data_IF_169510930381
#
_entry.id   IF_169510930381
#
_cell.length_a   1.000
_cell.length_b   1.000
_cell.length_c   1.000
_cell.angle_alpha   90.00
_cell.angle_beta   90.00
_cell.angle_gamma   90.00
#
_symmetry.space_group_name_H-M   'P 1'
#
loop_
_entity.id
_entity.type
_entity.pdbx_description
1 polymer ?
#
# COMPACT_ATOMS: atom_id res chain seq x y z
N UNK A 1 11.12 -19.24 31.50
CA UNK A 1 10.44 -18.11 30.21
C UNK A 1 10.22 -16.52 31.08
N UNK A 2 10.57 -16.33 32.20
CA UNK A 2 10.64 -15.04 32.87
C UNK A 2 11.39 -13.78 31.71
N UNK A 3 11.85 -14.07 30.64
CA UNK A 3 13.06 -13.31 30.44
C UNK A 3 12.03 -12.74 29.24
N UNK A 4 10.72 -13.52 28.71
CA UNK A 4 10.14 -13.47 27.60
C UNK A 4 8.92 -12.48 28.16
N UNK A 5 8.34 -12.99 29.01
CA UNK A 5 7.18 -12.19 29.78
C UNK A 5 7.90 -10.80 30.45
N UNK A 6 9.15 -10.71 30.69
CA UNK A 6 9.70 -8.83 31.39
C UNK A 6 10.53 -8.31 29.92
N UNK A 7 10.52 -8.56 28.61
CA UNK A 7 10.77 -8.76 27.61
C UNK A 7 10.01 -6.91 27.44
N UNK A 8 10.94 -5.79 26.95
CA UNK A 8 10.09 -4.89 26.75
C UNK A 8 10.05 -4.27 25.64
N UNK A 9 10.41 -5.27 24.60
CA UNK A 9 10.02 -4.64 22.93
C UNK A 9 9.43 -6.28 22.79
N UNK A 10 8.97 -6.24 21.19
CA UNK A 10 8.65 -7.48 20.42
C UNK A 10 9.23 -7.93 19.85
N UNK A 11 10.64 -7.12 19.61
CA UNK A 11 11.53 -7.88 18.72
C UNK A 11 12.56 -8.63 20.10
N UNK A 12 12.85 -8.43 21.30
CA UNK A 12 13.37 -8.85 22.22
C UNK A 12 12.90 -10.50 22.71
N UNK A 13 11.06 -10.36 22.61
CA UNK A 13 10.59 -11.31 22.94
C UNK A 13 10.47 -12.25 21.65
N UNK A 14 10.96 -12.04 20.21
CA UNK A 14 11.16 -13.10 19.39
C UNK A 14 12.04 -13.19 19.64
N UNK A 15 13.58 -12.61 19.77
CA UNK A 15 14.71 -12.61 20.15
C UNK A 15 15.10 -14.14 20.66
N UNK A 16 14.16 -14.20 22.24
CA UNK A 16 14.36 -14.65 23.49
C UNK A 16 13.79 -16.24 22.81
N UNK A 17 12.28 -16.14 22.26
CA UNK A 17 11.82 -17.24 21.36
C UNK A 17 12.26 -17.61 20.55
N UNK A 18 12.97 -17.58 19.85
CA UNK A 18 13.85 -18.06 18.87
C UNK A 18 14.78 -19.10 19.24
N UNK A 19 15.19 -18.90 20.66
CA UNK A 19 16.22 -19.89 21.08
C UNK A 19 16.04 -21.10 20.87
N UNK A 20 14.77 -21.55 21.29
CA UNK A 20 14.16 -22.57 21.48
C UNK A 20 12.92 -23.26 20.48
N UNK A 21 12.21 -22.07 20.08
CA UNK A 21 11.20 -22.34 18.71
C UNK A 21 11.95 -23.58 17.76
N UNK A 22 12.60 -23.97 17.79
CA UNK A 22 12.85 -25.41 17.17
C UNK A 22 12.78 -26.64 17.75
N UNK A 23 12.77 -26.71 18.75
CA UNK A 23 13.04 -27.99 19.96
C UNK A 23 11.54 -28.32 20.51
N UNK A 24 10.39 -27.09 20.21
CA UNK A 24 9.28 -27.76 20.25
C UNK A 24 7.92 -27.34 19.54
N UNK A 25 7.12 -28.33 19.16
CA UNK A 25 6.00 -27.69 18.51
C UNK A 25 5.05 -26.95 18.50
N UNK A 26 4.04 -26.31 17.68
CA UNK A 26 3.83 -25.18 17.90
C UNK A 26 2.72 -25.27 19.02
N UNK A 27 2.12 -26.01 19.46
CA UNK A 27 0.81 -26.49 20.23
C UNK A 27 1.70 -26.36 21.84
N UNK A 28 2.53 -27.53 22.05
CA UNK A 28 3.82 -27.50 22.83
C UNK A 28 3.88 -26.19 23.20
N UNK A 29 4.65 -25.23 22.59
CA UNK A 29 4.95 -24.05 22.79
C UNK A 29 3.73 -23.06 23.42
N UNK A 30 2.55 -23.02 22.69
CA UNK A 30 1.63 -22.47 23.56
C UNK A 30 1.23 -22.73 24.87
N UNK A 31 1.01 -24.09 24.67
CA UNK A 31 0.53 -24.59 26.29
C UNK A 31 1.79 -24.10 27.00
N UNK A 32 3.25 -24.24 26.85
CA UNK A 32 4.11 -23.97 27.70
C UNK A 32 4.51 -22.18 28.58
N UNK A 33 3.68 -21.45 27.21
CA UNK A 33 3.56 -20.15 26.94
C UNK A 33 2.43 -19.97 28.42
N UNK A 34 0.99 -20.22 28.03
CA UNK A 34 0.03 -20.09 28.38
C UNK A 34 0.47 -19.14 29.90
N UNK A 35 1.38 -19.37 31.27
CA UNK A 35 1.23 -18.52 32.20
C UNK A 35 1.98 -17.78 32.37
N UNK A 36 2.63 -17.56 31.10
CA UNK A 36 3.37 -15.84 31.05
C UNK A 36 3.05 -15.63 29.86
N UNK A 37 1.94 -15.54 29.04
CA UNK A 37 1.02 -14.74 27.75
C UNK A 37 0.67 -15.67 27.20
N UNK A 38 -0.65 -15.14 26.05
CA UNK A 38 -0.86 -15.73 25.03
C UNK A 38 0.58 -15.86 23.94
N UNK A 39 0.60 -17.17 23.28
CA UNK A 39 1.57 -17.28 22.31
C UNK A 39 0.77 -17.63 20.94
N UNK A 40 0.77 -16.65 19.79
CA UNK A 40 0.33 -16.96 18.88
C UNK A 40 1.00 -17.70 18.18
N UNK A 41 0.19 -18.40 16.80
CA UNK A 41 0.97 -19.28 15.96
C UNK A 41 2.06 -18.02 14.56
N UNK A 42 1.49 -17.39 14.61
CA UNK A 42 2.23 -16.23 14.33
C UNK A 42 3.95 -16.16 14.80
N UNK A 43 3.44 -15.65 16.20
CA UNK A 43 5.10 -15.01 16.97
C UNK A 43 6.17 -16.23 17.04
N UNK A 44 5.22 -17.39 17.31
CA UNK A 44 5.95 -18.82 16.65
C UNK A 44 6.85 -18.77 15.25
N UNK A 45 5.85 -18.93 13.91
CA UNK A 45 6.78 -18.18 12.76
C UNK A 45 7.52 -17.62 12.50
N UNK A 46 7.33 -16.20 13.22
CA UNK A 46 7.90 -15.18 13.37
C UNK A 46 9.21 -15.43 13.84
N UNK A 47 9.36 -16.41 15.02
CA UNK A 47 10.40 -16.80 16.11
C UNK A 47 11.19 -17.79 15.40
N UNK A 48 10.89 -18.40 14.58
CA UNK A 48 11.69 -20.17 13.25
C UNK A 48 12.03 -19.13 12.71
N UNK A 49 11.61 -17.82 11.99
CA UNK A 49 11.82 -17.40 10.57
C UNK A 49 13.08 -16.36 10.98
N UNK A 50 12.75 -15.57 12.52
CA UNK A 50 13.87 -15.23 13.11
C UNK A 50 15.35 -16.21 13.04
N UNK A 51 14.82 -17.48 13.98
CA UNK A 51 16.35 -18.18 13.42
C UNK A 51 16.76 -19.03 12.49
N UNK A 52 15.84 -19.10 11.71
CA UNK A 52 16.17 -19.67 10.44
C UNK A 52 17.21 -18.61 9.55
N UNK A 53 16.91 -17.12 9.84
CA UNK A 53 17.79 -16.12 8.64
C UNK A 53 19.02 -15.22 9.69
N UNK A 54 18.64 -15.54 10.55
CA UNK A 54 19.54 -15.04 11.33
C UNK A 54 20.47 -15.34 12.46
N UNK A 55 20.13 -17.13 13.33
CA UNK A 55 20.87 -17.55 14.08
C UNK A 55 19.60 -17.50 15.19
N UNK A 56 19.56 -18.66 16.13
CA UNK A 56 18.25 -18.65 17.13
C UNK A 56 19.26 -17.58 18.14
N UNK A 57 18.79 -16.72 18.92
CA UNK A 57 18.74 -15.64 20.20
C UNK A 57 19.77 -14.86 19.78
N UNK A 58 20.08 -14.26 17.82
CA UNK A 58 20.99 -13.22 17.65
C UNK A 58 19.96 -12.20 17.61
N UNK A 59 20.95 -11.00 18.25
CA UNK A 59 20.44 -9.70 18.25
C UNK A 59 19.34 -9.51 17.08
N UNK A 60 18.31 -8.95 17.23
CA UNK A 60 17.86 -8.21 16.17
C UNK A 60 18.28 -6.60 15.81
N UNK A 61 19.49 -6.54 15.07
CA UNK A 61 19.92 -5.15 14.78
C UNK A 61 19.04 -3.79 14.28
N UNK A 62 18.87 -3.69 15.25
CA UNK A 62 17.63 -2.23 15.21
C UNK A 62 18.26 -1.63 14.18
N UNK A 63 17.88 -1.59 13.12
CA UNK A 63 17.96 -0.54 11.74
C UNK A 63 17.46 0.18 12.44
N UNK A 64 18.10 1.44 11.93
CA UNK A 64 17.59 2.95 12.25
C UNK A 64 16.21 2.89 11.28
N UNK A 65 15.60 3.54 12.34
CA UNK A 65 14.37 3.78 11.42
C UNK A 65 14.13 3.92 10.33
N UNK A 66 13.93 3.26 9.48
CA UNK A 66 14.06 3.75 7.95
C UNK A 66 13.51 4.81 7.14
N UNK A 67 14.44 5.59 7.31
CA UNK A 67 14.37 6.64 6.03
C UNK A 67 13.61 6.21 4.97
N UNK A 68 13.04 5.05 5.05
CA UNK A 68 11.88 5.10 3.99
C UNK A 68 11.02 5.25 3.94
N UNK A 69 10.14 5.77 5.09
CA UNK A 69 8.91 6.40 5.26
C UNK A 69 8.50 7.66 4.85
N UNK A 70 10.01 8.23 4.79
CA UNK A 70 9.83 9.84 3.75
C UNK A 70 9.99 9.70 2.78
N UNK A 71 10.60 8.90 2.13
CA UNK A 71 10.16 8.40 0.37
C UNK A 71 8.65 8.10 0.37
N UNK A 72 8.11 6.81 1.29
CA UNK A 72 6.75 7.03 0.54
C UNK A 72 6.12 8.21 0.95
N UNK A 73 5.95 8.81 1.56
CA UNK A 73 5.24 10.44 1.87
C UNK A 73 5.57 11.10 0.91
N UNK A 74 6.89 11.18 0.09
CA UNK A 74 7.69 11.97 -1.13
C UNK A 74 6.99 11.50 -2.07
N UNK A 75 7.14 10.02 -2.55
CA UNK A 75 6.26 9.37 -3.54
C UNK A 75 4.99 9.77 -3.76
N UNK A 76 4.39 9.34 -2.83
CA UNK A 76 2.46 10.16 -2.73
C UNK A 76 2.71 11.50 -3.46
N UNK A 77 3.30 12.00 -2.57
CA UNK A 77 3.19 13.80 -2.91
C UNK A 77 3.51 13.88 -4.57
N UNK A 78 4.90 13.21 -4.97
CA UNK A 78 5.28 13.48 -6.08
C UNK A 78 3.55 12.29 -6.95
N UNK A 79 3.16 11.56 -6.47
CA UNK A 79 1.97 11.28 -7.58
C UNK A 79 0.88 12.34 -7.92
N UNK A 80 0.82 12.67 -7.15
CA UNK A 80 -0.50 14.00 -7.12
C UNK A 80 -0.10 14.87 -8.22
N UNK A 81 1.38 15.27 -8.08
CA UNK A 81 1.47 16.11 -8.78
C UNK A 81 1.67 15.68 -9.96
N UNK A 82 2.30 14.12 -10.52
CA UNK A 82 2.57 13.85 -11.59
C UNK A 82 0.79 13.51 -12.39
N UNK A 83 -0.20 13.91 -11.49
CA UNK A 83 -1.65 13.13 -11.97
C UNK A 83 -1.87 14.40 -12.35
N UNK A 84 -1.77 15.79 -11.76
CA UNK A 84 -1.81 17.06 -11.68
C UNK A 84 -1.17 17.44 -13.31
N UNK A 85 -0.18 17.20 -13.94
CA UNK A 85 0.06 16.98 -14.82
C UNK A 85 -0.10 16.50 -15.65
N UNK A 86 -0.53 15.51 -15.81
CA UNK A 86 -1.56 14.51 -16.87
C UNK A 86 -2.54 14.91 -16.83
N UNK A 87 -3.78 15.83 -15.90
CA UNK A 87 -4.46 16.44 -16.40
C UNK A 87 -4.34 17.71 -16.92
N UNK A 88 -3.41 18.68 -16.59
CA UNK A 88 -3.06 19.76 -17.84
C UNK A 88 -2.73 19.38 -18.86
N UNK A 89 -1.80 18.31 -19.27
CA UNK A 89 -1.62 18.18 -20.66
C UNK A 89 -2.77 17.73 -21.63
N UNK A 90 -3.56 16.80 -20.80
CA UNK A 90 -4.82 16.23 -21.62
C UNK A 90 -5.84 17.83 -22.15
N UNK A 91 -5.76 18.85 -21.77
CA UNK A 91 -5.96 20.07 -21.95
C UNK A 91 -5.60 20.93 -23.13
N UNK A 92 -4.15 20.41 -23.52
CA UNK A 92 -3.39 20.58 -24.43
C UNK A 92 -3.64 19.73 -25.74
N UNK A 93 -4.07 18.15 -25.18
CA UNK A 93 -4.82 17.03 -26.26
C UNK A 93 -6.19 17.52 -26.49
N UNK A 94 -7.02 18.32 -26.48
CA UNK A 94 -7.91 19.03 -26.53
C UNK A 94 -9.07 18.71 -25.57
N UNK A 95 -9.12 18.24 -24.28
CA UNK A 95 -9.79 17.87 -22.99
C UNK A 95 -10.20 18.93 -22.72
N UNK A 96 -11.39 19.08 -22.43
CA UNK A 96 -12.15 20.53 -21.56
C UNK A 96 -11.21 20.90 -19.95
N UNK A 97 -10.93 22.21 -20.31
CA UNK A 97 -10.29 22.71 -19.32
C UNK A 97 -11.08 22.84 -17.98
N UNK A 98 -12.47 22.52 -17.76
CA UNK A 98 -13.20 22.97 -16.61
C UNK A 98 -12.79 21.59 -15.82
N UNK A 99 -13.05 20.69 -16.81
CA UNK A 99 -12.73 18.67 -16.32
C UNK A 99 -11.83 19.15 -15.86
N UNK A 100 -10.27 19.76 -16.40
CA UNK A 100 -8.81 19.03 -15.77
C UNK A 100 -8.79 20.01 -14.39
N UNK A 101 -9.62 21.32 -14.51
CA UNK A 101 -9.90 22.23 -13.09
C UNK A 101 -10.08 21.51 -12.06
N UNK A 102 -11.73 20.97 -12.45
CA UNK A 102 -12.21 20.03 -11.15
C UNK A 102 -11.49 18.45 -11.08
N UNK A 103 -10.76 18.04 -11.81
CA UNK A 103 -10.05 16.85 -11.35
C UNK A 103 -8.89 17.22 -10.32
N UNK A 104 -7.83 18.43 -10.70
CA UNK A 104 -6.83 18.68 -10.30
C UNK A 104 -7.24 19.16 -8.56
N UNK A 105 -8.23 20.12 -8.80
CA UNK A 105 -9.27 20.60 -7.25
C UNK A 105 -9.25 19.14 -6.61
N UNK A 106 -9.95 18.42 -7.21
CA UNK A 106 -10.25 16.79 -6.40
C UNK A 106 -8.82 16.12 -5.65
N UNK A 107 -8.19 16.02 -6.46
CA UNK A 107 -6.70 15.77 -5.88
C UNK A 107 -6.23 16.53 -5.10
N UNK A 108 -6.17 18.07 -4.98
CA UNK A 108 -5.63 18.77 -3.94
C UNK A 108 -6.68 18.31 -2.51
N UNK A 109 -7.72 18.36 -2.68
CA UNK A 109 -8.63 17.89 -1.31
C UNK A 109 -8.09 16.50 -1.02
N UNK A 110 -8.38 15.20 -2.30
CA UNK A 110 -7.75 14.18 -1.87
C UNK A 110 -6.13 13.87 -1.07
N UNK A 111 -5.22 14.41 -1.50
CA UNK A 111 -4.01 14.84 -0.86
C UNK A 111 -3.94 15.49 0.67
N UNK A 112 -4.83 16.69 0.40
CA UNK A 112 -5.20 16.96 2.07
C UNK A 112 -5.81 15.74 2.98
N UNK A 113 -7.03 15.37 2.90
CA UNK A 113 -7.43 14.66 3.67
C UNK A 113 -6.57 13.58 3.77
N UNK A 114 -6.01 12.43 3.06
CA UNK A 114 -4.98 11.57 3.53
C UNK A 114 -3.54 12.28 4.54
N UNK A 115 -3.72 13.51 4.43
CA UNK A 115 -2.48 13.82 4.95
C UNK A 115 -3.18 14.58 6.43
N UNK A 116 -4.19 14.47 6.54
CA UNK A 116 -4.93 15.17 7.77
C UNK A 116 -5.64 14.47 8.31
N UNK A 117 -6.96 13.53 8.03
CA UNK A 117 -7.79 12.80 8.71
C UNK A 117 -8.10 11.38 8.29
N UNK A 118 -7.77 10.92 7.48
CA UNK A 118 -7.69 9.53 7.21
C UNK A 118 -6.84 8.70 7.66
N UNK A 119 -6.03 8.89 8.83
CA UNK A 119 -5.32 8.40 9.57
C UNK A 119 -6.31 8.07 11.07
N UNK A 120 -7.20 8.83 10.98
CA UNK A 120 -8.22 9.13 12.18
C UNK A 120 -9.26 7.95 11.94
N UNK A 121 -9.57 8.13 10.59
CA UNK A 121 -10.39 7.28 10.30
C UNK A 121 -9.83 5.63 10.16
N UNK A 122 -9.00 5.42 10.24
CA UNK A 122 -8.30 3.89 10.02
C UNK A 122 -7.61 3.10 11.29
N UNK A 123 -8.42 3.99 12.34
CA UNK A 123 -8.02 3.24 13.78
C UNK A 123 -9.30 2.50 14.29
N UNK A 124 -10.25 1.75 13.33
CA UNK A 124 -11.03 1.30 14.44
C UNK A 124 -11.31 -0.26 13.18
N UNK A 125 -10.70 -1.36 13.92
CA UNK A 125 -10.67 -2.84 13.50
C UNK A 125 -12.15 -3.21 13.24
N UNK A 126 -13.43 -2.42 13.55
CA UNK A 126 -14.54 -2.48 13.27
C UNK A 126 -15.33 -1.75 12.66
N UNK A 127 -14.22 -0.90 11.84
CA UNK A 127 -14.69 -0.07 10.79
C UNK A 127 -16.12 -0.34 9.84
N UNK A 128 -17.33 0.37 10.01
CA UNK A 128 -18.22 -0.21 9.00
C UNK A 128 -17.85 0.83 7.65
N UNK A 129 -16.73 0.78 7.42
CA UNK A 129 -16.59 1.02 6.10
C UNK A 129 -15.35 0.11 5.85
N UNK A 130 -15.25 0.03 4.59
CA UNK A 130 -14.33 -1.34 4.09
C UNK A 130 -12.89 -0.42 4.06
N UNK A 131 -12.63 0.99 3.76
CA UNK A 131 -11.84 1.56 3.33
C UNK A 131 -11.19 1.84 4.69
N UNK A 132 -11.81 2.04 5.60
CA UNK A 132 -10.92 2.73 6.97
C UNK A 132 -11.24 1.22 8.17
N UNK A 133 -11.55 -0.07 7.29
CA UNK A 133 -11.29 -1.18 8.62
C UNK A 133 -9.77 -1.24 8.15
N UNK A 134 -9.02 -1.47 8.94
CA UNK A 134 -7.96 -2.31 8.40
C UNK A 134 -7.13 -3.53 8.70
N UNK A 135 -8.62 -3.78 9.43
CA UNK A 135 -8.10 -6.08 9.15
C UNK A 135 -8.70 -6.07 7.80
N UNK A 136 -10.01 -5.22 6.73
CA UNK A 136 -10.46 -5.61 5.42
C UNK A 136 -9.24 -4.84 4.85
N UNK A 137 -8.94 -3.69 4.97
CA UNK A 137 -8.07 -3.12 4.39
C UNK A 137 -6.87 -3.35 3.52
N UNK A 138 -6.13 -4.44 4.27
CA UNK A 138 -5.18 -4.89 4.35
C UNK A 138 -5.24 -6.43 4.13
N UNK A 139 -6.40 -6.85 4.31
CA UNK A 139 -6.69 -8.32 3.37
C UNK A 139 -6.21 -8.32 2.34
N UNK A 140 -5.48 -9.24 2.04
CA UNK A 140 -5.60 -9.86 0.32
C UNK A 140 -6.54 -11.26 0.36
N UNK A 141 -7.72 -10.98 -0.36
CA UNK A 141 -8.51 -11.99 -0.86
C UNK A 141 -7.97 -13.10 -1.62
N UNK A 142 -6.92 -13.17 -2.33
CA UNK A 142 -6.09 -14.08 -3.20
C UNK A 142 -4.92 -14.85 -2.42
N UNK A 143 -4.71 -14.83 -1.40
CA UNK A 143 -3.54 -14.77 -0.52
C UNK A 143 -3.96 -15.66 0.68
N UNK A 144 -4.41 -17.04 0.69
CA UNK A 144 -5.16 -17.40 2.27
C UNK A 144 -3.95 -17.35 3.24
N UNK A 145 -2.82 -16.79 3.37
CA UNK A 145 -1.87 -16.55 4.27
C UNK A 145 -2.05 -14.94 4.83
N UNK A 146 -2.79 -14.41 3.62
CA UNK A 146 -2.74 -12.93 4.33
C UNK A 146 -4.61 -12.23 4.47
N UNK A 147 -5.12 -13.38 4.35
CA UNK A 147 -6.92 -13.31 4.21
C UNK A 147 -7.14 -13.15 5.44
N UNK A 148 -7.82 -11.73 5.60
CA UNK A 148 -8.43 -11.51 6.61
C UNK A 148 -10.18 -11.09 6.83
N UNK A 149 -10.83 -12.63 7.92
CA UNK A 149 -12.07 -12.25 7.82
C UNK A 149 -12.90 -11.47 8.68
N UNK A 150 -13.37 -10.33 8.52
CA UNK A 150 -14.14 -9.52 9.44
C UNK A 150 -15.56 -9.88 10.09
N UNK A 151 -15.49 -9.59 11.32
CA UNK A 151 -16.64 -10.58 12.07
C UNK A 151 -18.01 -9.81 11.96
N UNK A 152 -18.01 -8.14 10.96
CA UNK A 152 -18.76 -7.10 11.10
C UNK A 152 -18.82 -6.74 9.66
N UNK A 153 -19.97 -6.30 9.01
CA UNK A 153 -20.01 -5.95 7.51
C UNK A 153 -19.69 -4.50 7.64
N UNK A 154 -19.16 -4.34 6.22
CA UNK A 154 -18.69 -2.91 5.41
C UNK A 154 -19.98 -2.21 4.74
N UNK A 155 -20.82 -1.43 5.33
CA UNK A 155 -21.88 -1.25 4.89
C UNK A 155 -22.05 0.37 4.42
N UNK A 156 -20.89 1.24 4.99
CA UNK A 156 -20.60 2.71 4.69
C UNK A 156 -19.80 2.77 3.77
N UNK A 157 -19.49 3.88 3.06
CA UNK A 157 -19.02 4.22 2.33
C UNK A 157 -18.26 5.64 2.72
N UNK A 158 -17.02 5.96 2.91
CA UNK A 158 -16.67 7.20 3.06
C UNK A 158 -16.26 8.31 1.76
N UNK A 159 -17.09 9.40 2.40
CA UNK A 159 -17.24 10.31 1.01
C UNK A 159 -15.69 10.97 0.25
N UNK A 160 -14.93 11.23 1.21
CA UNK A 160 -13.44 11.18 0.69
C UNK A 160 -12.77 10.35 0.13
N UNK A 161 -12.82 8.99 0.81
CA UNK A 161 -12.08 7.82 -0.11
C UNK A 161 -12.96 7.39 -1.35
N UNK A 162 -13.98 7.71 -1.16
CA UNK A 162 -15.42 7.62 -3.14
C UNK A 162 -14.37 8.37 -3.51
N UNK A 163 -14.63 9.72 -3.32
CA UNK A 163 -14.03 11.10 -4.10
C UNK A 163 -12.38 10.75 -4.74
N UNK A 164 -11.37 10.18 -4.12
CA UNK A 164 -10.30 10.20 -4.35
C UNK A 164 -10.56 8.59 -5.36
N UNK A 165 -11.24 7.59 -5.15
CA UNK A 165 -11.60 6.55 -5.89
C UNK A 165 -12.23 7.06 -7.41
N UNK A 166 -13.13 7.88 -7.74
CA UNK A 166 -13.60 8.13 -8.99
C UNK A 166 -12.84 9.36 -9.09
N UNK A 167 -12.26 10.17 -9.01
CA UNK A 167 -11.19 11.05 -9.26
C UNK A 167 -10.15 10.25 -10.30
N UNK A 168 -9.49 9.10 -9.49
CA UNK A 168 -8.51 8.16 -10.37
C UNK A 168 -9.10 7.51 -11.41
N UNK A 169 -10.40 7.09 -11.43
CA UNK A 169 -11.09 6.29 -12.54
C UNK A 169 -11.32 6.96 -13.64
N UNK A 170 -11.73 8.51 -13.25
CA UNK A 170 -11.86 9.51 -14.34
C UNK A 170 -11.01 9.92 -15.06
N UNK A 171 -9.60 10.01 -14.54
CA UNK A 171 -8.54 10.31 -14.81
C UNK A 171 -8.28 9.26 -15.79
N UNK A 172 -8.02 8.15 -15.34
CA UNK A 172 -7.46 6.61 -16.43
C UNK A 172 -8.69 6.51 -16.84
N UNK A 173 -9.59 6.61 -17.35
CA UNK A 173 -10.71 6.82 -18.51
C UNK A 173 -10.64 7.30 -19.56
N UNK A 174 -10.23 9.01 -18.75
CA UNK A 174 -9.86 9.87 -20.13
C UNK A 174 -8.35 9.56 -20.45
N UNK A 175 -7.30 8.94 -20.02
CA UNK A 175 -6.36 8.65 -20.45
C UNK A 175 -6.58 7.36 -21.28
N UNK A 176 -7.26 6.50 -21.35
CA UNK A 176 -7.66 5.59 -22.20
C UNK A 176 -8.37 6.13 -23.61
N UNK A 177 -8.94 6.56 -23.39
CA UNK A 177 -9.81 7.50 -24.50
C UNK A 177 -9.45 8.61 -25.46
N UNK A 178 -8.30 8.59 -24.98
CA UNK A 178 -7.24 9.49 -25.57
C UNK A 178 -5.92 8.70 -26.34
N UNK A 179 -5.55 7.89 -25.84
CA UNK A 179 -3.98 7.07 -26.42
C UNK A 179 -4.90 6.29 -27.36
N UNK A 180 -6.22 6.71 -27.89
CA UNK A 180 -6.75 5.89 -29.28
C UNK A 180 -6.02 7.12 -30.07
N UNK A 181 -5.98 8.38 -30.07
CA UNK A 181 -5.41 9.28 -30.90
C UNK A 181 -4.07 9.63 -31.54
N UNK A 182 -3.33 9.19 -30.35
CA UNK A 182 -1.68 9.35 -30.94
C UNK A 182 -1.12 8.50 -32.12
N UNK A 183 -2.12 7.30 -31.88
CA UNK A 183 -1.52 6.07 -33.23
C UNK A 183 -1.76 6.66 -34.56
N UNK A 184 -2.66 7.27 -34.79
CA UNK A 184 -3.30 7.97 -35.91
C UNK A 184 -2.56 8.75 -36.63
N UNK A 185 -2.01 9.61 -36.20
CA UNK A 185 -1.45 10.75 -36.52
C UNK A 185 -0.06 10.92 -36.71
N UNK A 186 0.94 9.59 -35.98
CA UNK A 186 2.28 9.83 -36.42
C UNK A 186 2.84 9.08 -37.93
N UNK A 187 1.08 8.05 -37.92
CA UNK A 187 1.67 7.37 -39.23
C UNK A 187 1.51 8.15 -40.69
N UNK A 188 0.26 9.24 -40.68
CA UNK A 188 0.31 10.42 -41.75
C UNK A 188 1.25 10.71 -42.28
N UNK A 189 1.75 11.44 -41.12
CA UNK A 189 3.08 12.86 -41.12
C UNK A 189 4.41 11.71 -41.83
N UNK A 190 4.41 10.89 -41.44
CA UNK A 190 5.95 9.73 -42.18
C UNK A 190 5.39 8.76 -43.56
N UNK A 191 4.07 8.77 -44.34
CA UNK A 191 3.78 8.52 -45.08
C UNK A 191 3.90 9.83 -46.57
N UNK A 192 3.94 10.93 -46.32
CA UNK A 192 3.35 11.80 -47.30
C UNK A 192 4.79 12.51 -47.86
N UNK A 193 5.81 12.35 -47.60
CA UNK A 193 7.49 13.09 -47.93
C UNK A 193 8.13 11.51 -48.65
N UNK A 194 7.64 11.85 -50.21
CA UNK A 194 8.56 11.46 -51.35
C UNK A 194 9.40 12.16 -52.03
N UNK A 195 10.37 11.77 -53.17
CA UNK A 195 11.63 11.35 -52.46
C UNK A 195 12.42 11.94 -53.64
N UNK A 196 14.31 10.87 -53.41
CA UNK A 196 15.33 11.18 -54.29
C UNK A 196 15.63 12.35 -54.68
N UNK A 197 17.42 12.32 -53.90
CA UNK A 197 18.25 12.94 -54.96
C UNK A 197 19.48 11.58 -54.81
N UNK A 198 19.91 11.55 -56.25
CA UNK A 198 21.20 10.23 -56.09
C UNK A 198 22.49 11.11 -55.79
N UNK A 199 23.37 9.89 -56.23
CA UNK A 199 24.78 10.37 -56.59
C UNK A 199 25.41 9.70 -55.10
N UNK A 200 25.97 9.21 -54.84
CA UNK A 200 27.14 8.32 -56.15
C UNK A 200 27.61 7.26 -56.02
#
# INVERSE_FOLDING_TARGET
MTAYAQAPSRSLKIQILSLYAYELPAQKLQTLHEPYGRLSKWQIKRARAHARNNGPGMEMKKNPIPSSLDNTAADGSNGFNTMEQISERLVHLGIDIQWSQSVIKRLHKAKEYLKTDYKVHCQEDDSLCADHCTMFALSDPGDEAFQVKCAHEHTLVCDNCENLKSTLQELENKLKSNTHFSYTQDIKEAANGRPIFSVR
#
